data_IF_521041034686
#
_entry.id   IF_521041034686
#
_cell.length_a   1.000
_cell.length_b   1.000
_cell.length_c   1.000
_cell.angle_alpha   90.00
_cell.angle_beta   90.00
_cell.angle_gamma   90.00
#
_symmetry.space_group_name_H-M   'P 1'
#
loop_
_entity.id
_entity.type
_entity.pdbx_description
1 polymer ?
#
# COMPACT_ATOMS: atom_id res chain seq x y z
N UNK A 1 -2.46 -12.25 10.68
CA UNK A 1 -1.47 -12.94 9.90
C UNK A 1 -0.63 -13.73 11.08
N UNK A 2 0.28 -13.46 11.43
CA UNK A 2 1.54 -13.98 12.41
C UNK A 2 0.22 -15.35 13.56
N UNK A 3 -0.45 -14.70 14.43
CA UNK A 3 -1.73 -15.14 15.09
C UNK A 3 -2.13 -16.49 14.63
N UNK A 4 -2.38 -16.23 13.16
CA UNK A 4 -3.54 -17.55 12.24
C UNK A 4 -2.69 -17.93 11.79
N UNK A 5 -1.59 -18.13 11.22
CA UNK A 5 -0.49 -18.88 10.90
C UNK A 5 0.62 -19.78 11.49
N UNK A 6 0.78 -19.27 13.10
CA UNK A 6 1.76 -19.64 13.93
C UNK A 6 3.44 -19.35 13.58
N UNK A 7 3.32 -18.67 12.48
CA UNK A 7 4.63 -18.43 11.87
C UNK A 7 5.61 -17.09 12.91
N UNK A 8 6.59 -17.86 12.64
CA UNK A 8 7.54 -16.45 13.84
C UNK A 8 7.08 -15.02 12.64
N UNK A 9 7.26 -13.85 13.58
CA UNK A 9 7.57 -12.73 13.20
C UNK A 9 8.83 -12.38 13.34
N UNK A 10 9.70 -11.83 12.44
CA UNK A 10 10.77 -11.61 12.68
C UNK A 10 10.77 -9.88 13.27
N UNK A 11 10.47 -9.38 14.20
CA UNK A 11 10.49 -8.60 14.71
C UNK A 11 11.17 -7.31 14.59
N UNK A 12 12.74 -7.66 14.47
CA UNK A 12 13.45 -6.73 13.85
C UNK A 12 13.61 -6.44 12.63
N UNK A 13 12.92 -7.41 11.52
CA UNK A 13 12.66 -7.03 9.95
C UNK A 13 11.33 -5.84 10.42
N UNK A 14 10.75 -6.22 11.08
CA UNK A 14 9.64 -5.05 11.40
C UNK A 14 9.56 -3.72 11.51
N UNK A 15 10.64 -3.55 12.69
CA UNK A 15 11.21 -2.66 13.19
C UNK A 15 12.20 -2.01 11.79
N UNK A 16 12.54 -2.26 11.31
CA UNK A 16 13.44 -1.55 10.35
C UNK A 16 12.72 -1.17 9.41
N UNK A 17 11.55 -2.07 8.73
CA UNK A 17 10.62 -1.65 8.19
C UNK A 17 9.85 -0.67 8.28
N UNK A 18 9.45 -0.17 9.63
CA UNK A 18 8.61 0.68 10.04
C UNK A 18 9.59 1.91 10.51
N UNK A 19 11.05 1.85 11.08
CA UNK A 19 11.86 2.64 10.73
C UNK A 19 11.93 3.58 9.15
N UNK A 20 11.87 2.48 8.22
CA UNK A 20 12.02 3.08 6.66
C UNK A 20 10.60 4.01 6.33
N UNK A 21 9.33 3.33 6.78
CA UNK A 21 8.20 4.02 7.11
C UNK A 21 8.33 5.60 6.93
N UNK A 22 8.78 5.69 9.14
CA UNK A 22 8.55 6.33 9.72
C UNK A 22 9.68 8.07 9.14
N UNK A 23 10.64 7.55 8.29
CA UNK A 23 11.78 8.54 8.11
C UNK A 23 11.40 9.07 7.02
N UNK A 24 10.03 8.60 6.43
CA UNK A 24 9.73 8.87 5.19
C UNK A 24 8.58 10.17 5.09
N UNK A 25 7.30 9.64 6.29
CA UNK A 25 6.50 10.07 6.63
C UNK A 25 6.54 11.16 7.29
N UNK A 26 7.41 11.21 8.30
CA UNK A 26 8.17 12.33 8.80
C UNK A 26 8.85 12.92 8.87
N UNK A 27 9.67 13.24 7.11
CA UNK A 27 10.43 13.92 6.69
C UNK A 27 10.07 15.38 6.68
N UNK A 28 10.90 16.63 6.82
CA UNK A 28 10.25 17.74 6.80
C UNK A 28 10.10 18.31 5.66
N UNK A 29 11.32 17.85 4.66
CA UNK A 29 11.47 18.32 3.32
C UNK A 29 10.46 17.72 2.67
N UNK A 30 9.84 18.73 1.91
CA UNK A 30 8.70 18.53 1.61
C UNK A 30 8.64 18.42 -0.38
N UNK A 31 9.79 19.14 -0.46
CA UNK A 31 10.23 19.19 -2.25
C UNK A 31 10.99 17.31 -2.62
N UNK A 32 9.72 16.46 -3.45
CA UNK A 32 10.39 15.39 -4.09
C UNK A 32 11.95 15.63 -4.66
N UNK A 33 12.26 16.64 -5.12
CA UNK A 33 13.25 16.66 -6.30
C UNK A 33 14.10 17.55 -5.39
N UNK A 34 14.02 17.63 -4.14
CA UNK A 34 15.29 17.96 -3.22
C UNK A 34 16.26 16.72 -3.00
N UNK A 35 17.90 17.10 -2.51
CA UNK A 35 18.90 16.35 -2.78
C UNK A 35 18.41 15.45 -0.97
N UNK A 36 17.97 16.04 -0.13
CA UNK A 36 17.73 15.63 0.92
C UNK A 36 16.40 14.65 1.31
N UNK A 37 15.68 14.79 0.66
CA UNK A 37 14.44 14.00 0.57
C UNK A 37 14.95 12.89 -0.18
N UNK A 38 15.42 12.86 -1.47
CA UNK A 38 15.39 12.19 -2.60
C UNK A 38 16.67 10.75 -1.39
N UNK A 39 17.62 11.72 -0.68
CA UNK A 39 18.39 10.60 -0.14
C UNK A 39 17.78 9.77 1.41
N UNK A 40 17.15 10.45 1.72
CA UNK A 40 16.13 9.76 3.39
C UNK A 40 15.15 8.75 2.26
N UNK A 41 14.62 9.02 0.88
CA UNK A 41 13.68 8.20 0.25
C UNK A 41 14.03 7.13 0.14
N UNK A 42 15.52 7.00 -0.64
CA UNK A 42 17.04 5.99 -1.09
C UNK A 42 17.04 5.26 0.08
N UNK A 43 17.28 5.70 1.18
CA UNK A 43 17.68 5.03 2.12
C UNK A 43 16.46 4.85 2.96
N UNK A 44 15.29 5.07 2.94
CA UNK A 44 14.06 4.11 3.41
C UNK A 44 13.84 2.74 2.30
N UNK A 45 14.39 2.89 1.09
CA UNK A 45 13.97 1.77 0.60
C UNK A 45 15.45 0.78 0.53
N UNK A 46 16.48 1.05 0.90
CA UNK A 46 17.16 0.24 1.08
C UNK A 46 17.10 -0.33 2.36
N UNK A 47 16.39 0.26 3.34
CA UNK A 47 15.87 -0.76 4.59
C UNK A 47 14.87 -1.54 4.13
N UNK A 48 14.04 -1.39 3.50
CA UNK A 48 13.00 -2.08 3.49
C UNK A 48 13.32 -3.70 2.35
N UNK A 49 14.55 -3.07 1.21
CA UNK A 49 15.03 -4.80 1.17
C UNK A 49 15.50 -5.17 2.14
N UNK A 50 16.44 -4.88 3.01
CA UNK A 50 16.86 -5.33 4.16
C UNK A 50 16.46 -5.76 5.43
N UNK A 51 15.07 -5.32 5.68
CA UNK A 51 14.01 -6.25 6.05
C UNK A 51 13.33 -7.25 5.64
N UNK A 52 13.04 -7.19 4.05
CA UNK A 52 12.78 -8.80 3.82
C UNK A 52 13.97 -9.46 3.24
N UNK A 53 15.01 -9.42 3.37
CA UNK A 53 16.43 -10.04 3.74
C UNK A 53 16.59 -10.66 4.55
N UNK A 54 16.43 -9.82 6.02
CA UNK A 54 15.69 -10.39 7.31
C UNK A 54 15.22 -11.34 7.66
N UNK A 55 13.60 -10.95 7.06
CA UNK A 55 12.76 -11.85 7.25
C UNK A 55 12.23 -13.37 6.04
N UNK A 56 13.42 -13.24 5.18
CA UNK A 56 13.11 -14.15 4.23
C UNK A 56 12.40 -14.25 3.25
N UNK A 57 11.19 -12.77 3.18
CA UNK A 57 10.38 -13.12 2.63
C UNK A 57 9.96 -11.45 3.01
N UNK A 58 9.01 -11.00 1.80
CA UNK A 58 8.42 -9.75 1.27
C UNK A 58 7.80 -9.49 2.57
N UNK A 59 7.13 -9.78 3.73
CA UNK A 59 6.32 -9.54 4.66
C UNK A 59 6.24 -8.60 5.34
N UNK A 60 7.37 -7.76 5.50
CA UNK A 60 7.98 -6.32 6.59
C UNK A 60 7.26 -5.21 5.23
N UNK A 61 7.08 -5.43 4.02
CA UNK A 61 7.19 -4.34 3.08
C UNK A 61 5.91 -4.37 2.10
N UNK A 62 5.08 -6.04 1.98
CA UNK A 62 4.18 -5.92 1.41
C UNK A 62 3.04 -6.58 2.24
N UNK A 63 2.22 -6.44 1.54
CA UNK A 63 0.65 -5.98 2.38
C UNK A 63 -0.97 -6.34 1.54
N UNK A 64 -1.72 -5.94 2.02
CA UNK A 64 -2.80 -6.17 1.03
C UNK A 64 -2.82 -5.03 -0.12
N UNK A 65 -2.25 -3.92 0.36
CA UNK A 65 -1.66 -2.62 -0.72
C UNK A 65 -1.23 -2.81 -1.87
N UNK A 66 0.20 -3.97 -1.39
CA UNK A 66 0.53 -4.92 -2.94
C UNK A 66 0.36 -5.30 -3.90
N UNK A 67 -1.14 -6.56 -2.67
CA UNK A 67 -1.79 -7.20 -3.64
C UNK A 67 -2.77 -6.47 -4.52
N UNK A 68 -2.93 -5.46 -4.32
CA UNK A 68 -4.26 -4.84 -5.38
C UNK A 68 -3.35 -4.09 -6.06
N UNK A 69 -1.90 -3.42 -6.11
CA UNK A 69 -1.22 -2.95 -6.72
C UNK A 69 -0.95 -4.33 -8.00
N UNK A 70 -0.31 -5.43 -7.92
CA UNK A 70 -0.66 -6.78 -8.31
C UNK A 70 -1.78 -7.08 -9.25
N UNK A 71 -2.85 -6.55 -8.64
CA UNK A 71 -4.03 -6.85 -9.54
C UNK A 71 -3.82 -6.21 -10.32
N UNK A 72 -3.80 -5.32 -10.25
CA UNK A 72 -3.53 -3.72 -11.26
C UNK A 72 -3.14 -4.13 -12.64
N UNK A 73 -1.38 -4.75 -12.27
CA UNK A 73 -0.66 -4.99 -13.43
C UNK A 73 -0.86 -6.59 -13.85
N UNK A 74 -1.42 -7.34 -12.99
CA UNK A 74 -1.44 -8.61 -13.78
C UNK A 74 -3.16 -8.86 -14.52
N UNK A 75 -4.22 -7.97 -14.34
CA UNK A 75 -5.45 -8.35 -14.77
C UNK A 75 -5.65 -6.17 -15.72
N UNK A 76 -5.12 -5.52 -15.70
CA UNK A 76 -5.50 -4.14 -16.31
C UNK A 76 -4.12 -3.73 -16.59
N UNK A 77 -3.38 -4.48 -17.42
CA UNK A 77 -2.02 -3.79 -17.87
C UNK A 77 -1.96 -2.67 -18.71
N UNK A 78 -3.54 -2.11 -19.21
CA UNK A 78 -3.59 -1.17 -19.87
C UNK A 78 -4.02 0.53 -18.94
N UNK A 79 -3.90 0.21 -17.74
CA UNK A 79 -3.94 1.59 -16.66
C UNK A 79 -2.41 1.51 -16.38
N UNK A 80 -1.97 2.43 -16.90
CA UNK A 80 -0.51 3.08 -16.88
C UNK A 80 -0.64 4.02 -15.35
N UNK A 81 -0.51 3.69 -14.51
CA UNK A 81 0.10 3.61 -13.10
C UNK A 81 1.41 3.06 -12.86
N UNK A 82 2.35 3.69 -12.03
CA UNK A 82 3.68 3.00 -11.60
C UNK A 82 3.77 2.29 -10.38
N UNK A 83 4.07 1.55 -10.32
CA UNK A 83 4.13 0.45 -9.14
C UNK A 83 3.82 1.22 -8.25
N UNK A 84 5.11 2.01 -7.69
CA UNK A 84 5.05 2.99 -6.31
C UNK A 84 3.05 3.91 -5.98
N UNK A 85 2.92 4.12 -7.16
CA UNK A 85 1.45 4.53 -6.77
C UNK A 85 0.47 3.70 -6.71
N UNK A 86 0.62 3.09 -7.27
CA UNK A 86 -0.81 1.63 -7.60
C UNK A 86 -0.37 1.33 -5.62
N UNK A 87 0.52 1.37 -5.34
CA UNK A 87 0.71 0.73 -3.99
C UNK A 87 0.22 1.87 -3.28
N UNK A 88 0.65 3.23 -3.10
CA UNK A 88 -0.01 3.82 -2.64
C UNK A 88 -1.45 3.83 -2.42
N UNK A 89 -2.19 4.02 -3.76
CA UNK A 89 -3.58 3.93 -3.60
C UNK A 89 -4.23 3.14 -3.28
N UNK A 90 -3.65 1.73 -2.61
CA UNK A 90 -3.76 0.57 -2.46
C UNK A 90 -3.82 0.80 -0.89
N UNK A 91 -2.85 1.68 -0.30
CA UNK A 91 -2.81 1.62 0.96
C UNK A 91 -3.89 1.73 1.60
N UNK A 92 -4.91 2.84 1.14
CA UNK A 92 -6.11 4.22 1.79
C UNK A 92 -6.79 2.69 2.12
N UNK A 93 -7.49 1.60 1.02
CA UNK A 93 -8.66 0.56 1.81
C UNK A 93 -7.82 -0.04 2.62
N UNK A 94 -6.44 -0.44 2.19
CA UNK A 94 -6.08 -1.43 3.68
C UNK A 94 -6.00 -0.38 4.40
N UNK A 95 -5.54 0.43 4.91
CA UNK A 95 -5.71 1.25 6.25
C UNK A 95 -6.86 1.47 6.71
N UNK A 96 -8.09 1.10 5.73
CA UNK A 96 -9.43 1.28 6.07
C UNK A 96 -10.32 -0.38 6.43
N UNK A 97 -9.53 -1.20 5.76
CA UNK A 97 -10.18 -2.44 5.97
C UNK A 97 -9.81 -2.95 7.57
N UNK A 98 -8.35 -2.31 8.21
CA UNK A 98 -7.16 -2.82 9.40
C UNK A 98 -8.29 -1.71 10.30
N UNK A 99 -9.23 -1.17 10.02
CA UNK A 99 -10.00 -0.35 11.09
C UNK A 99 -9.14 1.08 11.49
N UNK A 100 -8.00 1.25 10.71
CA UNK A 100 -7.01 2.38 10.72
C UNK A 100 -8.03 3.91 10.33
N UNK A 101 -7.85 4.85 10.32
CA UNK A 101 -8.01 6.27 9.39
C UNK A 101 -7.21 6.05 8.47
N UNK A 102 -7.63 6.39 6.87
CA UNK A 102 -7.06 7.24 6.36
C UNK A 102 -6.32 8.44 5.94
N UNK A 103 -6.72 9.21 7.28
CA UNK A 103 -6.23 10.92 6.92
C UNK A 103 -5.00 11.19 6.75
N UNK A 104 -4.43 10.50 7.32
CA UNK A 104 -2.92 10.78 7.31
C UNK A 104 -2.27 10.36 6.14
N UNK A 105 -2.80 9.21 5.56
CA UNK A 105 -2.38 8.88 3.51
C UNK A 105 -2.53 10.21 3.21
N UNK A 106 -4.09 10.59 3.00
CA UNK A 106 -4.58 11.88 2.49
C UNK A 106 -3.84 12.68 2.63
N UNK A 107 -3.86 12.93 4.10
CA UNK A 107 -3.07 14.19 4.14
C UNK A 107 -1.34 14.13 3.31
N UNK A 108 -1.03 13.25 3.49
CA UNK A 108 0.77 12.65 2.59
C UNK A 108 0.47 12.72 1.63
N UNK A 109 -0.68 12.31 0.67
CA UNK A 109 -0.54 12.96 -0.87
C UNK A 109 -0.66 14.02 -1.20
N UNK A 110 -1.83 15.17 -0.03
CA UNK A 110 -1.87 16.54 -0.53
C UNK A 110 -0.40 17.28 -0.07
N UNK A 111 -0.14 17.18 1.10
CA UNK A 111 1.61 17.49 1.23
C UNK A 111 2.99 17.49 0.08
N UNK A 112 2.43 15.72 -0.68
CA UNK A 112 3.19 15.95 -1.62
C UNK A 112 3.05 16.01 -3.00
N UNK A 113 1.53 16.46 -2.99
CA UNK A 113 1.28 16.67 -4.45
C UNK A 113 0.98 15.69 -5.70
N UNK A 114 0.77 14.41 -4.98
CA UNK A 114 0.32 13.76 -5.35
C UNK A 114 -1.18 13.52 -5.51
N UNK A 115 -1.79 12.45 -6.10
CA UNK A 115 -3.14 12.33 -6.32
C UNK A 115 -3.90 10.69 -6.01
N UNK A 116 -4.52 10.99 -5.11
CA UNK A 116 -5.26 10.07 -4.26
C UNK A 116 -6.56 9.37 -5.64
N UNK A 117 -6.91 9.89 -5.87
CA UNK A 117 -8.24 9.74 -6.90
C UNK A 117 -7.76 8.74 -8.31
N UNK A 118 -8.19 7.15 -8.15
CA UNK A 118 -8.38 6.31 -9.23
C UNK A 118 -8.68 7.04 -10.00
N UNK A 119 -9.39 7.68 -10.19
CA UNK A 119 -10.40 8.48 -11.49
C UNK A 119 -9.47 8.94 -12.85
N UNK A 120 -8.71 9.45 -12.11
CA UNK A 120 -7.17 10.46 -12.61
C UNK A 120 -6.51 9.52 -13.39
N UNK A 121 -5.97 7.84 -13.19
CA UNK A 121 -5.76 6.81 -13.80
C UNK A 121 -6.36 6.24 -14.48
N UNK A 122 -7.42 6.60 -14.65
CA UNK A 122 -8.20 5.70 -15.84
C UNK A 122 -9.11 4.63 -14.86
N UNK A 123 -8.98 4.40 -13.38
CA UNK A 123 -9.63 3.05 -12.78
C UNK A 123 -11.13 3.88 -12.39
N UNK A 124 -12.19 2.76 -12.87
CA UNK A 124 -13.28 3.09 -12.60
C UNK A 124 -13.81 2.54 -11.30
N UNK A 125 -14.94 3.09 -11.20
CA UNK A 125 -15.54 2.88 -9.55
C UNK A 125 -15.62 0.92 -10.12
N UNK A 126 -15.79 0.12 -10.78
CA UNK A 126 -15.84 -1.12 -11.11
C UNK A 126 -14.98 -2.06 -11.62
N UNK A 127 -13.93 -1.31 -12.06
CA UNK A 127 -12.53 -1.88 -11.90
C UNK A 127 -11.91 -1.98 -10.53
N UNK A 128 -12.21 -0.53 -9.90
CA UNK A 128 -11.75 -0.77 -8.82
C UNK A 128 -11.86 -1.91 -7.75
N UNK A 129 -13.44 -1.87 -7.64
CA UNK A 129 -14.70 -3.25 -7.15
C UNK A 129 -13.78 -4.82 -7.35
N UNK A 130 -13.38 -4.93 -8.63
CA UNK A 130 -13.18 -6.24 -9.69
C UNK A 130 -11.47 -6.59 -9.32
N UNK A 131 -10.80 -5.09 -9.07
CA UNK A 131 -9.18 -5.10 -8.93
C UNK A 131 -8.84 -5.64 -7.53
N UNK A 132 -9.88 -5.07 -5.93
CA UNK A 132 -9.42 -5.48 -5.08
C UNK A 132 -10.18 -7.13 -4.87
N UNK A 133 -11.62 -7.09 -5.51
CA UNK A 133 -11.84 -8.98 -5.65
C UNK A 133 -10.61 -9.52 -6.03
N UNK A 134 -9.95 -9.29 -6.75
CA UNK A 134 -8.69 -10.08 -7.33
C UNK A 134 -7.22 -10.23 -6.79
N UNK A 135 -7.29 -8.62 -5.92
CA UNK A 135 -5.99 -8.77 -5.32
C UNK A 135 -6.26 -10.53 -3.78
N UNK A 136 -7.33 -10.90 -3.84
CA UNK A 136 -7.30 -12.16 -3.19
C UNK A 136 -6.99 -12.89 -3.64
N UNK A 137 -6.87 -13.44 -4.62
CA UNK A 137 -6.57 -14.14 -5.76
C UNK A 137 -5.24 -14.23 -6.03
N UNK A 138 -4.81 -12.86 -6.46
CA UNK A 138 -3.19 -12.85 -6.55
C UNK A 138 -2.38 -13.84 -6.16
N UNK A 139 -2.14 -13.99 -5.01
CA UNK A 139 -1.25 -14.78 -3.96
C UNK A 139 -1.76 -15.53 -3.23
N UNK A 140 -2.21 -16.73 -3.16
CA UNK A 140 -2.35 -17.93 -2.68
C UNK A 140 -1.31 -18.29 -1.95
N UNK A 141 -1.21 -18.51 -0.11
CA UNK A 141 -0.74 -18.50 0.46
C UNK A 141 0.19 -17.68 1.48
N UNK A 142 -0.45 -16.28 1.51
CA UNK A 142 -0.13 -15.13 2.20
C UNK A 142 -1.51 -14.66 2.99
N UNK A 143 -1.19 -14.84 4.07
CA UNK A 143 -2.35 -14.38 4.68
C UNK A 143 -2.21 -12.71 5.24
N UNK A 144 -3.32 -12.16 4.58
CA UNK A 144 -3.14 -10.59 4.87
C UNK A 144 -4.92 -10.18 5.46
N UNK A 145 -5.06 -8.84 5.64
CA UNK A 145 -6.38 -8.51 6.10
C UNK A 145 -8.01 -8.86 5.27
N UNK A 146 -7.74 -9.06 3.78
CA UNK A 146 -8.51 -9.52 3.05
C UNK A 146 -9.06 -10.61 2.74
N UNK A 147 -8.34 -11.76 4.11
CA UNK A 147 -8.76 -13.04 4.78
C UNK A 147 -9.71 -12.55 5.41
N UNK A 148 -9.37 -11.98 6.40
CA UNK A 148 -10.57 -11.21 7.53
C UNK A 148 -11.60 -10.68 7.46
N UNK A 149 -11.42 -10.05 6.28
CA UNK A 149 -12.68 -9.04 5.74
C UNK A 149 -13.21 -9.14 4.24
N UNK A 150 -13.99 -9.13 3.99
CA UNK A 150 -14.87 -9.13 2.41
C UNK A 150 -15.52 -7.94 2.50
N UNK A 151 -14.93 -6.80 1.99
CA UNK A 151 -15.71 -5.22 1.64
C UNK A 151 -16.92 -5.87 0.67
N UNK A 152 -18.06 -5.60 1.00
CA UNK A 152 -18.82 -5.59 -0.31
C UNK A 152 -18.67 -4.54 -1.31
N UNK A 153 -19.16 -4.64 -2.14
CA UNK A 153 -19.19 -3.46 -3.14
C UNK A 153 -19.90 -2.33 -2.70
N UNK A 154 -20.50 -1.97 -2.00
CA UNK A 154 -21.63 -0.59 -1.36
C UNK A 154 -19.87 -0.27 -0.81
N UNK A 155 -18.93 -1.20 0.18
CA UNK A 155 -17.97 -0.03 0.74
C UNK A 155 -17.04 0.32 0.42
N UNK A 156 -16.83 -0.83 -0.95
CA UNK A 156 -15.25 -0.33 -2.18
C UNK A 156 -16.16 0.85 -2.48
N UNK A 157 -17.12 1.04 -2.97
CA UNK A 157 -18.32 2.28 -3.57
C UNK A 157 -17.61 3.62 -2.75
N UNK A 158 -17.85 3.61 -1.55
CA UNK A 158 -17.63 4.56 -0.18
C UNK A 158 -16.16 5.18 -0.60
N UNK A 159 -15.44 3.65 -0.25
CA UNK A 159 -13.84 3.79 -0.68
C UNK A 159 -13.48 4.60 -1.43
N UNK A 160 -14.10 4.29 -3.00
CA UNK A 160 -13.58 4.86 -4.04
C UNK A 160 -14.29 6.18 -4.20
N UNK A 161 -15.51 6.95 -3.29
CA UNK A 161 -15.94 7.88 -2.93
C UNK A 161 -14.90 8.83 -2.42
N UNK A 162 -14.65 8.60 -1.28
CA UNK A 162 -13.59 8.99 0.09
C UNK A 162 -12.29 9.41 -0.85
N UNK A 163 -12.09 8.68 -1.58
CA UNK A 163 -10.62 8.63 -2.54
C UNK A 163 -10.29 10.13 -3.65
N UNK A 164 -11.93 10.59 -4.07
CA UNK A 164 -11.83 11.58 -4.95
C UNK A 164 -11.55 13.37 -4.22
N UNK A 165 -11.48 13.04 -3.18
CA UNK A 165 -11.71 14.48 -2.56
C UNK A 165 -13.26 14.84 -1.75
#
# INVERSE_FOLDING_TARGET
SAKKTGSRVEDFAYALSRMSYDSVYHCDEKDLNSRVFIRILSRALVMGGLAMEIAGSSRPCSGSEHLFAHAIEEYYPEVKISHGLAVALGSIPACIFQGQSEKGIMDFFKIYGLDPNPASYGITKDMFVDMWEKARTVRTGRITILDDVKPDRAKLNEIYDIMQG
#
